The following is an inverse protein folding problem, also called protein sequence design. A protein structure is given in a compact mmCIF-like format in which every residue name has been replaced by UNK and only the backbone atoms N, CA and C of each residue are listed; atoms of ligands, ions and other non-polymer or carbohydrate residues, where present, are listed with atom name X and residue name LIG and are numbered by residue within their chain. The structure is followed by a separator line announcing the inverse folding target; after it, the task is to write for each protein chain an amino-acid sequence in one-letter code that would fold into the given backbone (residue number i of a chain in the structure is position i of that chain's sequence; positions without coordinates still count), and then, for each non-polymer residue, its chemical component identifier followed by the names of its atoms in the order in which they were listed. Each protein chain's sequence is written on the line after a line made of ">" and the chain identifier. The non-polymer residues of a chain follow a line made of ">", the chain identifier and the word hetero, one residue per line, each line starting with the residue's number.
data_IF_992389844828
#
_entry.id   IF_992389844828
#
_cell.length_a   1.000
_cell.length_b   1.000
_cell.length_c   1.000
_cell.angle_alpha   90.00
_cell.angle_beta   90.00
_cell.angle_gamma   90.00
#
_symmetry.space_group_name_H-M   'P 1'
#
loop_
_entity.id
_entity.type
_entity.pdbx_description
1 polymer ?
#
# COMPACT_ATOMS: atom_id res chain seq x y z
N UNK A 1 44.38 27.98 -40.79
CA UNK A 1 43.00 28.16 -40.60
C UNK A 1 42.71 26.97 -41.41
N UNK A 2 42.10 25.90 -40.98
CA UNK A 2 41.09 25.68 -40.13
C UNK A 2 41.32 24.84 -38.80
N UNK A 3 40.90 25.26 -37.83
CA UNK A 3 40.71 23.91 -36.49
C UNK A 3 39.53 22.83 -36.90
N UNK A 4 39.96 21.25 -36.63
CA UNK A 4 38.52 20.58 -37.11
C UNK A 4 38.35 20.19 -35.56
N UNK A 5 37.01 20.67 -35.39
CA UNK A 5 36.49 20.52 -33.97
C UNK A 5 35.94 19.61 -34.17
N UNK A 6 36.22 18.38 -33.47
CA UNK A 6 36.02 17.14 -33.08
C UNK A 6 34.43 16.96 -32.24
N UNK A 7 33.32 16.96 -33.17
CA UNK A 7 32.20 17.10 -31.97
C UNK A 7 31.59 15.76 -31.47
N UNK A 8 32.50 15.42 -29.98
CA UNK A 8 32.17 14.15 -29.29
C UNK A 8 30.68 14.46 -28.98
N UNK A 9 29.51 13.93 -30.32
CA UNK A 9 28.21 13.62 -29.91
C UNK A 9 28.13 12.54 -28.38
N UNK A 10 28.19 13.24 -27.30
CA UNK A 10 27.67 12.01 -26.05
C UNK A 10 26.39 11.97 -26.19
N UNK A 11 26.09 10.48 -26.88
CA UNK A 11 24.89 10.10 -26.54
C UNK A 11 24.75 9.60 -25.26
N UNK A 12 24.12 10.90 -24.56
CA UNK A 12 23.82 10.67 -23.07
C UNK A 12 22.83 9.74 -23.25
N UNK A 13 22.57 8.17 -23.22
CA UNK A 13 21.73 7.42 -23.07
C UNK A 13 20.81 7.81 -21.82
N UNK A 14 20.06 8.80 -21.46
CA UNK A 14 19.30 8.22 -20.38
C UNK A 14 18.48 7.52 -20.16
N UNK A 15 19.33 6.20 -20.40
CA UNK A 15 18.56 4.75 -19.81
C UNK A 15 17.32 5.13 -19.17
N UNK A 16 16.03 5.11 -19.34
CA UNK A 16 14.81 5.27 -18.83
C UNK A 16 14.62 4.35 -17.43
N UNK A 17 15.26 4.54 -16.33
CA UNK A 17 14.48 4.11 -14.74
C UNK A 17 13.08 3.63 -14.40
N UNK A 18 12.14 4.77 -15.63
CA UNK A 18 10.77 4.65 -15.02
C UNK A 18 9.95 3.84 -15.61
N UNK A 19 10.75 2.38 -16.56
CA UNK A 19 9.57 1.63 -17.30
C UNK A 19 9.01 0.39 -16.46
N UNK A 20 9.42 0.32 -15.17
CA UNK A 20 9.12 -1.17 -14.05
C UNK A 20 8.56 -0.87 -12.94
N UNK A 21 8.94 0.74 -12.44
CA UNK A 21 7.89 0.93 -11.44
C UNK A 21 6.46 1.14 -11.95
N UNK A 22 6.32 1.62 -13.11
CA UNK A 22 4.95 2.15 -13.74
C UNK A 22 4.04 0.74 -14.01
N UNK A 23 4.82 -0.35 -14.04
CA UNK A 23 4.00 -1.56 -14.83
C UNK A 23 3.13 -2.40 -13.53
N UNK A 24 3.86 -2.26 -12.34
CA UNK A 24 3.69 -3.06 -11.41
C UNK A 24 1.94 -2.07 -10.82
N UNK A 25 2.78 -1.11 -10.46
CA UNK A 25 0.80 -0.05 -10.34
C UNK A 25 -0.17 -0.42 -10.90
N UNK A 26 0.32 -0.10 -12.60
CA UNK A 26 -0.63 -0.74 -13.20
C UNK A 26 -1.41 -1.97 -13.38
N UNK A 27 -0.76 -3.15 -12.92
CA UNK A 27 -1.07 -4.35 -12.71
C UNK A 27 -1.82 -4.54 -11.35
N UNK A 28 -1.87 -3.88 -10.51
CA UNK A 28 -2.21 -3.46 -9.30
C UNK A 28 -3.33 -2.63 -9.44
N UNK A 29 -3.45 -1.93 -10.46
CA UNK A 29 -4.91 -1.11 -10.73
C UNK A 29 -5.72 -2.08 -10.90
N UNK A 30 -5.52 -2.64 -12.74
CA UNK A 30 -5.89 -3.40 -13.32
C UNK A 30 -6.55 -4.81 -12.44
N UNK A 31 -5.58 -4.98 -11.49
CA UNK A 31 -6.27 -6.72 -11.32
C UNK A 31 -7.61 -6.06 -9.89
N UNK A 32 -7.38 -4.89 -9.44
CA UNK A 32 -8.46 -4.32 -8.48
C UNK A 32 -9.33 -4.00 -8.79
N UNK A 33 -9.65 -2.76 -10.24
CA UNK A 33 -10.98 -2.81 -11.12
C UNK A 33 -11.48 -4.46 -11.36
N UNK A 34 -10.83 -5.77 -12.59
CA UNK A 34 -10.79 -6.47 -12.59
C UNK A 34 -11.85 -7.22 -11.26
N UNK A 35 -11.25 -7.25 -10.36
CA UNK A 35 -12.02 -7.88 -9.02
C UNK A 35 -12.95 -7.03 -8.81
N UNK A 36 -13.28 -5.57 -8.62
CA UNK A 36 -14.43 -5.03 -8.62
C UNK A 36 -15.27 -5.22 -9.12
N UNK A 37 -15.30 -4.95 -10.40
CA UNK A 37 -16.38 -5.18 -11.86
C UNK A 37 -16.85 -7.06 -11.79
N UNK A 38 -15.74 -7.82 -11.45
CA UNK A 38 -16.51 -9.59 -11.51
C UNK A 38 -17.11 -9.62 -10.30
N UNK A 39 -16.71 -8.85 -9.24
CA UNK A 39 -17.44 -9.29 -8.08
C UNK A 39 -18.84 -7.99 -7.33
N UNK A 40 -18.99 -6.86 -8.29
CA UNK A 40 -20.09 -6.16 -8.05
C UNK A 40 -21.11 -6.78 -8.14
N UNK A 41 -21.76 -7.44 -9.10
CA UNK A 41 -23.17 -8.36 -9.40
C UNK A 41 -23.22 -9.33 -8.47
N UNK A 42 -22.25 -9.84 -7.78
CA UNK A 42 -22.23 -11.07 -6.71
C UNK A 42 -22.42 -10.71 -5.42
N UNK A 43 -21.70 -9.73 -5.22
CA UNK A 43 -21.41 -9.45 -3.12
C UNK A 43 -21.57 -8.05 -3.47
N UNK A 44 -22.48 -7.43 -4.53
CA UNK A 44 -22.40 -6.13 -4.39
C UNK A 44 -21.35 -4.84 -3.45
N UNK A 45 -20.50 -5.19 -4.75
CA UNK A 45 -18.74 -3.95 -4.37
C UNK A 45 -19.53 -2.77 -3.81
N UNK A 46 -19.06 -2.14 -2.25
CA UNK A 46 -18.60 -0.80 -1.86
C UNK A 46 -18.15 0.23 -2.87
N UNK A 47 -17.13 -0.59 -3.70
CA UNK A 47 -16.37 0.56 -4.61
C UNK A 47 -16.88 0.39 -6.11
N UNK A 48 -16.73 0.93 -6.62
CA UNK A 48 -16.99 1.04 -8.47
C UNK A 48 -15.75 0.85 -8.82
N UNK A 49 -14.92 1.33 -8.53
CA UNK A 49 -13.55 1.56 -9.25
C UNK A 49 -12.17 1.51 -8.51
N UNK A 50 -10.47 0.94 -8.47
CA UNK A 50 -9.76 1.49 -7.62
C UNK A 50 -10.07 2.64 -7.26
N UNK A 51 -10.22 3.74 -7.83
CA UNK A 51 -9.91 4.78 -7.31
C UNK A 51 -10.46 5.32 -6.41
N UNK A 52 -11.60 4.74 -6.14
CA UNK A 52 -12.69 4.87 -5.31
C UNK A 52 -12.35 4.38 -3.77
N UNK A 53 -11.41 2.91 -4.27
CA UNK A 53 -10.73 2.26 -3.02
C UNK A 53 -9.92 3.48 -2.16
N UNK A 54 -8.72 4.13 -3.44
CA UNK A 54 -7.58 4.59 -2.72
C UNK A 54 -8.28 6.39 -2.10
N UNK A 55 -9.85 6.75 -2.93
CA UNK A 55 -10.15 7.83 -1.98
C UNK A 55 -10.45 7.77 -0.61
N UNK A 56 -10.82 6.22 -0.55
CA UNK A 56 -11.52 5.71 0.77
C UNK A 56 -10.10 5.79 1.48
N UNK A 57 -9.00 5.07 1.35
CA UNK A 57 -8.28 5.12 2.14
C UNK A 57 -6.65 6.80 2.26
N UNK A 58 -7.41 7.37 1.36
CA UNK A 58 -6.75 8.83 1.84
C UNK A 58 -7.84 9.40 2.51
N UNK A 59 -8.72 8.92 2.38
CA UNK A 59 -9.65 10.19 3.23
C UNK A 59 -9.46 9.11 5.01
N UNK A 60 -9.31 8.01 5.33
CA UNK A 60 -8.80 7.65 6.54
C UNK A 60 -7.35 8.07 6.79
N UNK A 61 -6.11 8.53 5.74
CA UNK A 61 -4.76 8.97 6.19
C UNK A 61 -5.63 10.80 6.43
N UNK A 62 -6.27 11.55 5.95
CA UNK A 62 -7.03 12.79 6.23
C UNK A 62 -7.27 12.83 7.80
N UNK A 63 -8.72 11.78 7.92
CA UNK A 63 -9.17 11.47 9.29
C UNK A 63 -7.95 11.43 10.40
N UNK A 64 -7.21 10.49 10.01
CA UNK A 64 -6.03 10.54 11.03
C UNK A 64 -5.04 11.97 11.34
N UNK A 65 -5.06 12.38 10.18
CA UNK A 65 -4.27 13.52 9.97
C UNK A 65 -4.96 14.60 10.93
N UNK A 66 -6.58 15.02 10.94
CA UNK A 66 -7.15 16.11 11.27
C UNK A 66 -6.91 15.77 13.15
N UNK A 67 -7.24 14.53 13.53
CA UNK A 67 -7.19 14.36 14.68
C UNK A 67 -5.93 14.03 15.39
N UNK A 68 -4.59 14.62 14.28
CA UNK A 68 -2.89 14.51 15.30
C UNK A 68 -2.56 13.08 15.42
N UNK A 69 -3.65 11.90 14.77
CA UNK A 69 -2.99 10.71 15.28
C UNK A 69 -2.01 10.18 14.22
N UNK A 70 -1.89 10.94 12.86
CA UNK A 70 -0.78 10.34 11.85
C UNK A 70 -0.10 12.21 11.57
N UNK A 71 0.97 12.50 11.96
CA UNK A 71 1.56 13.78 11.55
C UNK A 71 1.61 13.98 10.35
N UNK A 72 2.56 13.21 9.04
CA UNK A 72 2.49 13.01 7.75
C UNK A 72 2.79 11.96 6.97
N UNK A 73 2.25 11.69 5.92
CA UNK A 73 2.18 10.86 5.15
C UNK A 73 3.86 10.24 4.73
N UNK A 74 4.72 10.11 5.48
CA UNK A 74 6.29 9.83 5.22
C UNK A 74 6.43 8.72 6.60
N UNK A 75 7.36 8.00 6.44
CA UNK A 75 7.60 6.50 6.92
C UNK A 75 7.61 7.16 8.34
N UNK A 76 8.24 7.76 8.63
CA UNK A 76 8.32 7.93 10.58
C UNK A 76 6.99 8.11 11.00
N UNK A 77 6.47 9.01 10.25
CA UNK A 77 5.27 9.10 11.33
C UNK A 77 4.06 7.80 11.47
N UNK A 78 4.68 7.26 10.08
CA UNK A 78 3.60 5.76 10.41
C UNK A 78 4.42 4.98 11.44
N UNK A 79 5.98 4.87 11.14
CA UNK A 79 6.56 4.04 12.89
C UNK A 79 5.86 4.79 13.84
N UNK A 80 5.86 5.60 13.98
CA UNK A 80 5.44 6.45 15.59
C UNK A 80 4.28 6.00 15.29
N UNK A 81 2.93 5.95 14.29
CA UNK A 81 1.44 5.80 14.78
C UNK A 81 1.27 4.42 15.04
N UNK A 82 1.79 3.40 14.74
CA UNK A 82 2.18 2.35 15.13
C UNK A 82 2.95 1.92 16.26
N UNK A 83 4.05 2.17 16.25
CA UNK A 83 4.55 2.06 18.13
C UNK A 83 3.81 2.40 19.24
N UNK A 84 2.97 3.44 18.76
CA UNK A 84 1.13 4.26 20.00
C UNK A 84 0.44 3.74 20.01
N UNK A 85 0.15 2.41 18.99
CA UNK A 85 -1.29 2.02 18.78
C UNK A 85 -0.90 0.54 19.44
N UNK A 86 0.54 -0.12 19.52
CA UNK A 86 0.47 -1.27 20.04
C UNK A 86 1.14 -0.88 21.82
N UNK A 87 1.35 0.25 21.52
CA UNK A 87 1.60 0.31 23.17
C UNK A 87 0.34 0.92 23.95
N UNK A 88 -0.44 1.58 23.38
CA UNK A 88 -1.42 2.39 24.18
C UNK A 88 -2.68 1.88 23.75
N UNK A 89 -3.53 1.33 24.32
CA UNK A 89 -4.72 1.03 24.37
C UNK A 89 -5.89 1.71 24.29
N UNK A 90 -5.37 3.11 24.44
CA UNK A 90 -6.39 4.16 24.25
C UNK A 90 -6.13 4.68 22.70
N UNK A 91 -5.28 4.51 21.96
CA UNK A 91 -4.97 4.74 20.71
C UNK A 91 -5.99 4.36 19.71
N UNK A 92 -6.16 2.44 20.14
CA UNK A 92 -7.34 2.15 19.00
C UNK A 92 -8.37 2.97 19.13
N UNK A 93 -9.09 3.43 20.34
CA UNK A 93 -10.25 3.76 20.68
C UNK A 93 -9.88 5.50 20.00
N UNK A 94 -9.04 6.20 19.87
CA UNK A 94 -9.05 7.08 19.42
C UNK A 94 -9.20 7.32 17.55
N UNK A 95 -8.84 6.01 17.36
CA UNK A 95 -8.81 6.26 15.95
C UNK A 95 -10.09 5.56 15.35
N UNK A 96 -10.76 4.76 16.53
CA UNK A 96 -12.20 4.80 16.19
C UNK A 96 -13.08 5.75 16.03
N UNK A 97 -12.93 6.68 16.75
CA UNK A 97 -13.62 7.92 17.33
C UNK A 97 -13.25 9.02 16.17
N UNK A 98 -11.93 9.22 15.23
CA UNK A 98 -11.78 9.67 14.80
C UNK A 98 -12.20 9.43 13.15
N UNK A 99 -12.17 8.28 13.07
CA UNK A 99 -13.19 7.50 11.77
C UNK A 99 -14.58 7.57 11.89
N UNK A 100 -15.23 7.64 12.70
CA UNK A 100 -16.19 7.45 13.25
C UNK A 100 -17.03 6.23 12.78
N UNK A 101 -18.56 5.89 13.69
CA UNK A 101 -18.87 4.58 13.38
C UNK A 101 -19.37 3.89 11.90
N UNK A 102 -19.49 4.93 11.29
CA UNK A 102 -20.02 4.90 9.91
C UNK A 102 -18.67 4.15 8.78
N UNK A 103 -17.10 4.45 9.33
CA UNK A 103 -16.12 4.40 8.60
C UNK A 103 -15.65 2.88 9.65
N UNK A 104 -16.39 2.52 10.73
CA UNK A 104 -16.20 0.79 11.30
C UNK A 104 -17.07 0.04 11.21
N UNK A 105 -18.39 0.56 11.20
CA UNK A 105 -19.52 -0.62 10.87
C UNK A 105 -19.95 -0.33 9.68
N UNK A 106 -19.86 0.53 8.27
CA UNK A 106 -20.00 0.24 7.07
C UNK A 106 -18.53 -0.75 6.29
N UNK A 107 -17.70 -0.84 7.17
CA UNK A 107 -16.04 -1.31 7.04
C UNK A 107 -16.72 -2.76 7.44
N UNK A 108 -17.73 -3.72 7.75
CA UNK A 108 -18.42 -4.86 8.30
C UNK A 108 -18.95 -5.71 6.22
N UNK A 109 -18.72 -4.50 5.60
CA UNK A 109 -19.04 -5.19 4.17
C UNK A 109 -17.77 -4.94 2.92
N UNK A 110 -16.97 -4.10 3.26
CA UNK A 110 -15.70 -3.99 2.70
C UNK A 110 -14.75 -5.41 3.92
N UNK A 111 -14.98 -5.93 4.70
CA UNK A 111 -14.27 -6.87 5.02
C UNK A 111 -14.46 -8.63 4.22
N UNK A 112 -14.80 -8.60 3.81
CA UNK A 112 -14.70 -10.21 3.04
C UNK A 112 -14.35 -9.95 1.70
N UNK A 113 -14.14 -9.32 0.77
CA UNK A 113 -13.86 -9.54 -0.56
C UNK A 113 -12.34 -8.88 -1.14
N UNK A 114 -12.97 -7.58 -0.79
CA UNK A 114 -11.90 -6.28 -1.34
C UNK A 114 -10.43 -6.62 -0.90
N UNK A 115 -10.50 -6.38 0.65
CA UNK A 115 -9.30 -6.79 1.27
C UNK A 115 -8.19 -7.54 0.55
N UNK A 116 -9.15 -8.87 0.57
CA UNK A 116 -7.95 -9.71 -0.03
C UNK A 116 -7.99 -10.03 -1.20
N UNK A 117 -8.41 -8.98 -2.05
CA UNK A 117 -7.84 -9.01 -2.97
C UNK A 117 -6.66 -8.21 -2.99
N UNK A 118 -6.40 -7.13 -2.19
CA UNK A 118 -5.74 -5.80 -1.85
C UNK A 118 -4.46 -6.29 -1.65
N UNK A 119 -4.28 -7.10 -0.70
CA UNK A 119 -3.93 -7.62 0.23
C UNK A 119 -3.13 -8.84 -0.13
N UNK A 120 -3.74 -9.61 -1.07
CA UNK A 120 -3.06 -11.30 -1.03
C UNK A 120 -3.18 -11.43 -2.28
N UNK A 121 -4.36 -11.28 -3.01
CA UNK A 121 -4.95 -11.97 -4.18
C UNK A 121 -4.34 -11.39 -5.45
N UNK A 122 -4.09 -10.29 -5.69
CA UNK A 122 -3.81 -9.38 -6.68
C UNK A 122 -1.93 -9.24 -6.31
N UNK A 123 -1.85 -8.73 -5.27
CA UNK A 123 0.17 -8.93 -5.46
C UNK A 123 0.56 -10.87 -5.62
N UNK A 124 -0.29 -11.82 -4.97
CA UNK A 124 0.23 -12.86 -5.13
C UNK A 124 -0.12 -13.46 -6.92
N UNK A 125 -1.23 -13.00 -7.68
CA UNK A 125 -1.03 -13.11 -8.89
C UNK A 125 -0.49 -12.95 -9.56
N UNK A 126 0.64 -11.27 -9.27
CA UNK A 126 1.37 -10.63 -10.24
C UNK A 126 3.00 -11.76 -9.88
N UNK A 127 2.82 -11.72 -8.42
CA UNK A 127 4.27 -12.67 -8.38
C UNK A 127 3.94 -13.92 -9.35
N UNK A 128 3.20 -14.50 -9.57
CA UNK A 128 3.20 -15.93 -9.95
C UNK A 128 3.25 -15.59 -11.85
N UNK A 129 2.69 -14.50 -12.09
CA UNK A 129 2.61 -14.31 -13.66
C UNK A 129 4.10 -13.85 -14.18
N UNK A 130 5.27 -13.53 -13.29
CA UNK A 130 6.36 -12.42 -13.17
C UNK A 130 7.64 -12.99 -12.50
N UNK A 131 8.63 -13.26 -13.43
CA UNK A 131 9.62 -14.15 -12.72
C UNK A 131 10.41 -12.86 -11.71
N UNK A 132 11.03 -13.20 -10.84
CA UNK A 132 11.58 -11.96 -9.52
C UNK A 132 12.38 -11.53 -9.56
N UNK A 133 12.64 -11.02 -10.88
CA UNK A 133 13.38 -9.94 -11.61
C UNK A 133 14.06 -8.85 -11.14
N UNK A 134 12.73 -8.50 -11.01
CA UNK A 134 12.86 -6.87 -10.53
C UNK A 134 12.73 -6.63 -9.32
N UNK A 135 13.56 -5.21 -8.89
CA UNK A 135 13.35 -5.05 -7.23
C UNK A 135 12.06 -4.65 -6.77
N UNK A 136 11.39 -4.42 -7.37
CA UNK A 136 10.18 -3.66 -7.40
C UNK A 136 9.29 -5.64 -7.00
N UNK A 137 9.15 -6.34 -7.76
CA UNK A 137 8.67 -7.70 -7.41
C UNK A 137 9.35 -8.62 -6.21
N UNK A 138 10.13 -8.41 -5.74
CA UNK A 138 11.03 -8.26 -4.69
C UNK A 138 10.18 -7.82 -3.74
N UNK A 139 10.25 -6.43 -3.73
CA UNK A 139 9.67 -5.96 -2.33
C UNK A 139 8.34 -6.49 -2.28
N UNK A 140 7.64 -6.34 -3.59
CA UNK A 140 6.10 -7.22 -3.55
C UNK A 140 6.38 -8.03 -2.67
N UNK A 141 7.31 -9.28 -3.24
CA UNK A 141 7.38 -10.53 -2.08
C UNK A 141 7.63 -10.54 -1.21
N UNK A 142 8.45 -9.44 -0.50
CA UNK A 142 8.89 -8.95 1.04
C UNK A 142 7.70 -8.63 1.22
N UNK A 143 7.28 -8.03 0.88
CA UNK A 143 5.73 -7.38 1.78
C UNK A 143 4.73 -8.47 1.79
N UNK A 144 4.64 -8.84 1.06
CA UNK A 144 3.17 -10.38 1.17
C UNK A 144 3.71 -11.48 2.36
N UNK A 145 5.21 -11.58 2.21
CA UNK A 145 5.80 -12.32 3.29
C UNK A 145 5.05 -11.30 5.04
N UNK A 146 5.86 -9.68 5.17
CA UNK A 146 5.34 -9.47 6.14
C UNK A 146 3.50 -9.64 7.01
N UNK A 147 3.04 -8.94 5.54
CA UNK A 147 1.62 -9.78 5.92
C UNK A 147 0.41 -11.01 5.80
N UNK A 148 1.56 -11.62 5.51
CA UNK A 148 0.87 -13.41 5.82
C UNK A 148 1.81 -13.78 7.34
N UNK A 149 2.59 -13.12 7.81
CA UNK A 149 2.95 -12.89 9.29
C UNK A 149 2.08 -12.56 10.28
N UNK A 150 1.54 -11.04 9.79
CA UNK A 150 1.11 -10.38 10.76
C UNK A 150 -0.73 -10.76 11.23
N UNK A 151 -0.98 -12.07 9.83
CA UNK A 151 -2.60 -12.23 9.58
C UNK A 151 -2.59 -13.33 10.14
N UNK A 152 -1.61 -14.50 9.95
CA UNK A 152 -1.58 -15.80 9.89
C UNK A 152 -0.71 -16.20 11.02
N UNK A 153 0.20 -15.67 11.67
CA UNK A 153 0.58 -16.64 12.76
C UNK A 153 0.46 -16.11 14.12
N UNK A 154 0.35 -17.50 15.05
CA UNK A 154 -0.37 -16.99 15.88
C UNK A 154 0.34 -16.46 17.13
N UNK A 155 1.16 -15.93 17.17
CA UNK A 155 1.75 -14.90 18.21
C UNK A 155 2.82 -13.89 17.67
N UNK A 156 2.77 -13.59 16.14
CA UNK A 156 3.85 -12.49 15.83
C UNK A 156 4.04 -10.91 16.83
N UNK A 157 5.33 -10.57 16.61
CA UNK A 157 5.38 -9.24 16.84
C UNK A 157 4.93 -8.35 16.09
N UNK A 158 3.94 -8.26 15.98
CA UNK A 158 3.19 -7.22 15.21
C UNK A 158 4.25 -5.95 14.61
N UNK A 159 5.07 -5.15 15.85
CA UNK A 159 5.71 -4.08 15.55
C UNK A 159 6.74 -4.50 14.89
N UNK A 160 7.29 -5.28 15.23
CA UNK A 160 8.34 -5.65 14.71
C UNK A 160 8.59 -5.57 12.50
N UNK A 161 7.24 -6.70 12.76
CA UNK A 161 7.05 -7.09 11.24
C UNK A 161 6.34 -5.93 10.64
N UNK A 162 5.42 -4.78 11.23
CA UNK A 162 4.96 -3.80 10.55
C UNK A 162 6.78 -2.87 10.66
N UNK A 163 7.02 -2.44 10.94
CA UNK A 163 8.46 -1.41 10.81
C UNK A 163 9.37 -2.03 9.98
N UNK A 164 9.76 -3.38 9.76
CA UNK A 164 10.20 -4.44 8.57
C UNK A 164 9.65 -3.82 7.24
N UNK A 165 7.98 -4.10 7.22
CA UNK A 165 7.49 -3.47 5.96
C UNK A 165 7.44 -1.98 5.50
N UNK A 166 7.66 -1.39 6.34
CA UNK A 166 7.89 0.21 6.27
C UNK A 166 8.96 0.33 5.97
N UNK A 167 10.31 0.15 6.49
CA UNK A 167 11.19 0.49 6.27
C UNK A 167 11.66 -0.07 4.63
N UNK A 168 10.51 -1.89 4.15
CA UNK A 168 11.54 -2.39 2.91
C UNK A 168 10.57 -1.50 1.72
N UNK A 169 9.80 -0.42 1.92
CA UNK A 169 9.48 0.86 0.91
C UNK A 169 10.28 1.49 0.76
N UNK A 170 10.73 1.89 -0.58
CA UNK A 170 11.42 3.04 -1.13
C UNK A 170 10.35 4.38 -0.28
N UNK A 171 11.33 5.27 -0.58
CA UNK A 171 11.10 6.53 0.27
C UNK A 171 9.78 6.95 -1.12
N UNK A 172 10.62 7.32 -2.49
CA UNK A 172 9.48 7.10 -3.40
C UNK A 172 8.06 6.27 -3.73
N UNK A 173 8.06 5.53 -3.50
CA UNK A 173 7.21 4.36 -3.55
C UNK A 173 6.51 4.77 -2.45
N UNK A 174 6.95 5.14 -0.91
CA UNK A 174 6.17 5.11 0.44
C UNK A 174 5.40 6.27 -0.07
N UNK A 175 5.43 7.81 -0.93
CA UNK A 175 4.99 8.97 -0.99
C UNK A 175 3.10 8.29 -2.08
N UNK A 176 3.24 7.22 -2.62
CA UNK A 176 2.25 6.53 -3.34
C UNK A 176 1.51 5.73 -2.12
N UNK A 177 -0.37 6.28 -2.28
CA UNK A 177 -1.29 5.58 -1.62
C UNK A 177 -1.22 4.27 -1.71
N UNK A 178 -1.10 3.32 -2.63
CA UNK A 178 -1.04 1.62 -2.96
C UNK A 178 -0.26 1.23 -1.93
N UNK A 179 0.99 1.85 -2.10
CA UNK A 179 1.70 1.04 -1.00
C UNK A 179 1.46 1.36 0.59
N UNK A 180 0.95 2.47 0.88
CA UNK A 180 0.53 2.76 2.34
C UNK A 180 -1.07 2.14 2.78
N UNK A 181 -1.45 2.05 1.65
CA UNK A 181 -2.78 1.03 1.95
C UNK A 181 -2.88 -0.27 2.55
N UNK A 182 -1.59 -1.11 2.55
CA UNK A 182 -1.77 -2.48 3.53
C UNK A 182 -1.47 -1.75 4.73
N UNK A 183 -0.71 -0.49 5.37
CA UNK A 183 -0.48 -0.14 6.75
C UNK A 183 -1.57 0.26 7.07
N UNK A 184 -2.91 1.18 6.70
CA UNK A 184 -3.93 1.92 6.55
C UNK A 184 -4.43 0.98 7.16
N UNK A 185 -4.99 -0.20 6.38
CA UNK A 185 -6.09 -1.79 6.23
C UNK A 185 -5.75 -2.23 8.30
N UNK A 186 -4.38 -2.60 8.47
CA UNK A 186 -3.84 -3.12 9.58
C UNK A 186 -4.23 -2.18 10.89
N UNK A 187 -4.37 -1.09 10.61
CA UNK A 187 -4.88 -0.33 11.77
C UNK A 187 -6.79 -0.11 11.76
N UNK A 188 -7.28 -0.63 10.39
CA UNK A 188 -9.05 -0.54 10.57
C UNK A 188 -9.48 -2.37 10.97
N UNK A 189 -8.26 -3.30 10.63
CA UNK A 189 -8.47 -4.86 11.28
C UNK A 189 -8.07 -5.29 12.73
N UNK A 190 -7.44 -3.95 13.49
CA UNK A 190 -7.23 -4.31 14.60
C UNK A 190 -8.36 -4.10 15.48
#
# INVERSE_FOLDING_TARGET
>A
MKKIKILLLIIVVLGSCKSVNQNVRSELNECLDYNIQSQSPIFGSYFKSYDEVYDFFRNVENKLKENKLLQSNDKESYKELFENFFKDSSIENDIKIALGEKLTSDNETINLGIQRFILFTCPEHILSQNDNSSDYLKDLSIRQNFLKKIFYDENPDKNELINGMINNISNDQFQDIIFRIPLIYILLNH
#
